data_IF_417222992498
#
_entry.id   IF_417222992498
#
_cell.length_a   1.000
_cell.length_b   1.000
_cell.length_c   1.000
_cell.angle_alpha   90.00
_cell.angle_beta   90.00
_cell.angle_gamma   90.00
#
_symmetry.space_group_name_H-M   'P 1'
#
loop_
_entity.id
_entity.type
_entity.pdbx_description
1 polymer ?
#
# COMPACT_ATOMS: atom_id res chain seq x y z
N UNK A 1 24.50 23.81 20.70
CA UNK A 1 24.24 24.12 19.18
C UNK A 1 24.68 25.50 18.71
N UNK A 2 25.91 25.57 18.75
CA UNK A 2 26.16 27.25 18.31
C UNK A 2 26.62 26.71 17.22
N UNK A 3 27.87 25.40 16.89
CA UNK A 3 28.56 25.44 16.08
C UNK A 3 28.05 25.30 14.50
N UNK A 4 26.61 24.18 14.53
CA UNK A 4 26.22 23.91 13.70
C UNK A 4 25.38 24.73 12.67
N UNK A 5 24.84 26.60 13.73
CA UNK A 5 24.33 27.66 12.89
C UNK A 5 25.48 28.12 12.64
N UNK A 6 26.58 28.59 12.77
CA UNK A 6 28.08 29.21 12.14
C UNK A 6 28.23 28.53 10.99
N UNK A 7 28.04 27.07 10.71
CA UNK A 7 28.29 26.34 9.84
C UNK A 7 27.03 26.17 8.38
N UNK A 8 26.26 27.43 8.96
CA UNK A 8 24.94 27.49 7.69
C UNK A 8 23.85 26.15 8.05
N UNK A 9 23.80 25.54 8.87
CA UNK A 9 22.54 24.63 9.23
C UNK A 9 21.50 25.53 10.61
N UNK A 10 20.40 25.12 9.73
CA UNK A 10 18.82 25.70 10.33
C UNK A 10 18.63 23.79 11.21
N UNK A 11 17.68 24.36 12.17
CA UNK A 11 17.35 23.38 12.83
C UNK A 11 15.50 23.45 12.55
N UNK A 12 15.20 22.22 11.44
CA UNK A 12 13.45 22.21 10.58
C UNK A 12 13.02 20.85 11.39
N UNK A 13 11.26 21.16 10.92
CA UNK A 13 10.71 19.72 11.15
C UNK A 13 10.94 19.45 9.67
N UNK A 14 11.31 18.03 9.50
CA UNK A 14 10.55 17.18 8.67
C UNK A 14 9.04 17.04 7.86
N UNK A 15 8.59 17.34 6.95
CA UNK A 15 7.61 17.33 6.24
C UNK A 15 7.97 16.35 4.75
N UNK A 16 7.16 15.46 4.26
CA UNK A 16 6.97 14.77 3.63
C UNK A 16 7.00 15.83 2.08
N UNK A 17 7.85 15.33 1.26
CA UNK A 17 7.61 15.94 -0.38
C UNK A 17 6.34 14.80 -0.63
N UNK A 18 5.80 15.59 -2.18
CA UNK A 18 5.16 14.88 -2.34
C UNK A 18 5.66 13.72 -3.08
N UNK A 19 5.06 12.46 -3.06
CA UNK A 19 5.05 11.31 -3.55
C UNK A 19 4.07 11.00 -4.89
N UNK A 20 5.03 10.58 -6.16
CA UNK A 20 3.86 10.21 -7.01
C UNK A 20 4.21 8.64 -7.09
N UNK A 21 2.74 8.00 -6.67
CA UNK A 21 2.95 6.34 -6.04
C UNK A 21 2.83 6.11 -7.15
N UNK A 22 2.45 6.40 -8.71
CA UNK A 22 2.66 5.71 -9.70
C UNK A 22 1.61 4.80 -10.04
N UNK A 23 0.55 5.11 -9.20
CA UNK A 23 -0.88 4.40 -9.37
C UNK A 23 -1.64 4.82 -10.92
N UNK A 24 -1.20 5.74 -11.32
CA UNK A 24 -1.69 6.81 -12.56
C UNK A 24 -1.21 5.69 -13.98
N UNK A 25 0.27 4.86 -13.86
CA UNK A 25 1.02 4.70 -14.83
C UNK A 25 0.10 3.81 -15.68
N UNK A 26 0.34 3.83 -17.14
CA UNK A 26 -0.35 3.11 -17.94
C UNK A 26 -0.32 1.44 -17.72
N UNK A 27 0.94 1.21 -17.01
CA UNK A 27 1.19 -0.57 -16.94
C UNK A 27 0.49 -1.04 -15.93
N UNK A 28 0.52 -0.16 -14.95
CA UNK A 28 -0.03 -0.33 -13.74
C UNK A 28 -2.28 -0.87 -13.63
N UNK A 29 -2.35 0.56 -14.07
CA UNK A 29 -3.66 0.46 -14.98
C UNK A 29 -4.22 -0.64 -15.55
N UNK A 30 -3.34 -1.21 -16.44
CA UNK A 30 -3.69 -2.12 -17.45
C UNK A 30 -3.17 -3.53 -16.60
N UNK A 31 -2.81 -3.66 -15.84
CA UNK A 31 -2.37 -4.95 -15.02
C UNK A 31 -3.64 -5.21 -14.04
N UNK A 32 -3.88 -3.98 -12.98
CA UNK A 32 -4.76 -3.76 -12.57
C UNK A 32 -6.45 -4.04 -13.39
N UNK A 33 -7.02 -4.02 -14.76
CA UNK A 33 -7.37 -4.90 -14.82
C UNK A 33 -7.88 -5.73 -15.80
N UNK A 34 -6.78 -6.49 -15.91
CA UNK A 34 -6.21 -7.87 -16.06
C UNK A 34 -6.53 -8.64 -14.88
N UNK A 35 -5.96 -8.14 -13.76
CA UNK A 35 -6.61 -8.59 -12.45
C UNK A 35 -7.96 -8.94 -12.07
N UNK A 36 -8.70 -7.96 -12.26
CA UNK A 36 -9.69 -7.81 -11.54
C UNK A 36 -10.78 -9.10 -12.92
N UNK A 37 -10.32 -8.87 -14.05
CA UNK A 37 -11.50 -9.70 -14.94
C UNK A 37 -10.53 -11.37 -14.47
N UNK A 38 -9.89 -11.71 -13.71
CA UNK A 38 -9.25 -12.89 -13.69
C UNK A 38 -10.03 -13.43 -12.03
N UNK A 39 -10.23 -12.20 -11.69
CA UNK A 39 -10.96 -12.26 -10.43
C UNK A 39 -12.32 -12.57 -10.14
N UNK A 40 -13.30 -12.20 -11.04
CA UNK A 40 -14.41 -12.16 -11.98
C UNK A 40 -14.61 -13.66 -11.85
N UNK A 41 -13.76 -13.57 -13.31
CA UNK A 41 -13.64 -15.32 -13.55
C UNK A 41 -13.91 -16.00 -12.58
N UNK A 42 -13.23 -16.32 -11.16
CA UNK A 42 -13.08 -17.10 -10.13
C UNK A 42 -14.26 -17.20 -9.09
N UNK A 43 -15.11 -15.98 -9.14
CA UNK A 43 -15.54 -15.42 -8.43
C UNK A 43 -16.52 -16.54 -8.17
N UNK A 44 -17.21 -17.42 -9.42
CA UNK A 44 -18.08 -18.16 -9.66
C UNK A 44 -17.60 -19.56 -9.41
N UNK A 45 -16.52 -20.12 -8.40
CA UNK A 45 -16.24 -20.68 -7.27
C UNK A 45 -16.22 -20.39 -5.73
N UNK A 46 -16.28 -19.03 -5.61
CA UNK A 46 -15.90 -18.81 -4.52
C UNK A 46 -17.24 -18.48 -3.69
N UNK A 47 -17.62 -18.88 -2.31
CA UNK A 47 -18.57 -19.00 -1.24
C UNK A 47 -19.40 -17.95 -1.48
N UNK A 48 -20.27 -17.55 -0.94
CA UNK A 48 -21.29 -16.03 -1.14
C UNK A 48 -21.94 -16.43 0.12
N UNK A 49 -22.11 -15.31 1.19
CA UNK A 49 -23.30 -15.45 2.39
C UNK A 49 -23.69 -14.32 2.30
N UNK A 50 -25.02 -14.22 2.76
CA UNK A 50 -26.47 -13.61 3.42
C UNK A 50 -26.83 -13.93 4.34
N UNK A 51 -28.10 -12.33 4.42
CA UNK A 51 -28.56 -12.55 6.03
C UNK A 51 -27.72 -11.40 7.07
N UNK A 52 -28.09 -11.95 8.07
CA UNK A 52 -27.58 -10.97 9.22
C UNK A 52 -26.56 -12.21 10.06
N UNK A 53 -26.60 -13.57 10.08
CA UNK A 53 -25.89 -14.70 10.40
C UNK A 53 -24.69 -14.72 9.32
N UNK A 54 -24.83 -14.09 8.35
CA UNK A 54 -24.11 -14.67 7.33
C UNK A 54 -23.94 -15.87 6.67
N UNK A 55 -24.97 -16.53 6.77
CA UNK A 55 -25.37 -17.95 6.36
C UNK A 55 -24.68 -18.51 4.67
N UNK A 56 -24.50 -19.19 4.38
CA UNK A 56 -23.27 -19.76 3.41
C UNK A 56 -24.47 -20.08 2.36
N UNK A 57 -24.23 -19.61 0.94
CA UNK A 57 -25.00 -19.63 -0.49
C UNK A 57 -24.31 -20.94 -1.15
N UNK A 58 -24.82 -22.08 -1.38
CA UNK A 58 -24.00 -23.49 -1.71
C UNK A 58 -23.84 -22.96 -3.10
N UNK A 59 -22.69 -23.03 -3.59
CA UNK A 59 -22.11 -23.30 -5.22
C UNK A 59 -22.63 -24.41 -5.64
N UNK A 60 -23.21 -24.10 -6.92
CA UNK A 60 -23.53 -25.23 -8.20
C UNK A 60 -22.57 -25.16 -9.02
N UNK A 61 -21.23 -26.07 -8.64
CA UNK A 61 -20.39 -26.53 -9.09
C UNK A 61 -20.33 -27.33 -10.70
N UNK A 62 -20.08 -27.57 -11.23
CA UNK A 62 -19.54 -28.32 -12.29
C UNK A 62 -18.75 -30.37 -11.69
N UNK A 63 -19.30 -30.91 -12.28
CA UNK A 63 -18.50 -32.43 -11.66
C UNK A 63 -17.15 -32.19 -11.83
N UNK A 64 -16.51 -32.22 -10.67
CA UNK A 64 -15.10 -32.31 -10.73
C UNK A 64 -13.96 -30.85 -10.16
N UNK A 65 -14.99 -29.91 -10.12
CA UNK A 65 -14.73 -28.66 -10.35
C UNK A 65 -14.32 -28.32 -8.09
N UNK A 66 -13.94 -27.50 -7.57
CA UNK A 66 -13.51 -27.32 -6.28
C UNK A 66 -13.77 -26.02 -5.88
N UNK A 67 -14.78 -25.68 -4.82
CA UNK A 67 -14.64 -24.08 -4.36
C UNK A 67 -13.03 -24.06 -3.86
N UNK A 68 -12.82 -22.41 -4.49
CA UNK A 68 -11.94 -21.66 -3.98
C UNK A 68 -11.71 -20.35 -3.52
N UNK A 69 -10.37 -20.32 -2.55
CA UNK A 69 -10.66 -19.14 -1.18
C UNK A 69 -9.49 -18.71 -1.94
N UNK A 70 -10.11 -17.33 -1.62
CA UNK A 70 -8.77 -15.82 -2.18
C UNK A 70 -8.00 -15.86 -0.93
N UNK A 71 -6.83 -15.95 -1.49
CA UNK A 71 -5.63 -15.79 -0.42
C UNK A 71 -5.15 -14.51 -0.81
N UNK A 72 -5.43 -13.28 -0.42
CA UNK A 72 -3.99 -11.98 -0.55
C UNK A 72 -3.42 -11.79 0.56
N UNK A 73 -2.08 -11.14 0.21
CA UNK A 73 -1.12 -10.44 0.94
C UNK A 73 -1.66 -9.02 1.03
N UNK A 74 -0.97 -8.11 1.76
CA UNK A 74 -0.89 -6.72 2.18
C UNK A 74 0.17 -6.91 3.04
N UNK A 75 1.54 -6.55 2.08
CA UNK A 75 2.57 -5.64 2.41
C UNK A 75 2.63 -4.84 3.45
N UNK A 76 2.05 -4.82 4.60
CA UNK A 76 2.06 -3.49 5.63
C UNK A 76 3.52 -2.86 6.32
N UNK A 77 4.02 -1.66 5.32
CA UNK A 77 5.23 -1.20 6.46
C UNK A 77 5.16 -0.19 7.73
N UNK A 78 5.07 -1.01 8.93
CA UNK A 78 4.95 -0.07 10.42
C UNK A 78 5.75 0.66 10.22
N UNK A 79 7.14 1.53 9.49
CA UNK A 79 8.00 2.09 10.58
C UNK A 79 7.37 3.92 10.42
N UNK A 80 6.25 4.09 10.25
CA UNK A 80 5.85 5.69 10.15
C UNK A 80 5.85 6.13 11.77
N UNK A 81 5.93 5.66 12.64
CA UNK A 81 6.09 6.39 13.98
C UNK A 81 7.90 6.56 14.54
N UNK A 82 9.02 5.54 13.96
CA UNK A 82 9.89 5.45 14.86
C UNK A 82 11.13 6.73 13.95
N UNK A 83 10.67 7.46 12.66
CA UNK A 83 11.63 8.43 12.29
C UNK A 83 11.47 9.46 12.83
N UNK A 84 12.85 9.75 13.76
CA UNK A 84 12.79 11.26 13.85
C UNK A 84 12.20 12.77 12.97
N UNK A 85 11.46 13.82 13.93
CA UNK A 85 10.57 14.92 12.97
C UNK A 85 11.17 15.56 12.83
N UNK A 86 12.45 15.73 13.46
CA UNK A 86 13.14 16.76 13.61
C UNK A 86 14.85 16.50 12.97
N UNK A 87 15.44 17.43 12.32
CA UNK A 87 16.69 17.48 11.64
C UNK A 87 17.46 18.84 11.16
N UNK A 88 19.29 18.77 11.47
CA UNK A 88 19.56 20.12 10.82
C UNK A 88 19.66 20.18 8.93
N UNK A 89 19.06 20.83 8.54
CA UNK A 89 19.29 21.14 6.90
C UNK A 89 20.10 22.13 6.73
N UNK A 90 20.80 22.07 5.81
CA UNK A 90 21.82 22.85 5.11
C UNK A 90 21.13 23.54 4.38
N UNK A 91 21.12 25.04 4.34
CA UNK A 91 20.43 25.86 3.34
C UNK A 91 18.89 25.80 2.76
N UNK A 92 18.34 24.85 4.16
CA UNK A 92 16.78 24.57 3.78
C UNK A 92 16.43 23.32 2.58
N UNK A 93 17.30 22.67 2.02
CA UNK A 93 17.01 21.68 1.31
C UNK A 93 16.47 20.40 2.39
N UNK A 94 15.50 20.23 2.10
CA UNK A 94 14.86 18.95 2.61
C UNK A 94 14.92 17.65 1.99
N UNK A 95 16.10 16.95 2.43
CA UNK A 95 16.60 15.10 1.88
C UNK A 95 15.20 14.57 2.11
N UNK A 96 15.09 14.26 0.85
CA UNK A 96 13.97 12.75 0.45
C UNK A 96 14.70 11.73 1.31
N UNK A 97 13.61 11.30 1.99
CA UNK A 97 14.03 10.26 2.88
C UNK A 97 13.50 8.33 2.36
N UNK A 98 14.43 7.23 2.26
CA UNK A 98 14.30 6.28 1.70
C UNK A 98 12.72 6.10 2.29
N UNK A 99 11.86 5.02 1.52
CA UNK A 99 10.83 4.64 2.49
C UNK A 99 11.14 3.29 2.35
N UNK A 100 10.82 2.90 3.60
CA UNK A 100 11.41 1.69 4.06
C UNK A 100 13.32 1.38 4.53
N UNK A 101 13.75 0.46 5.25
CA UNK A 101 15.05 0.26 5.19
C UNK A 101 16.23 0.44 4.32
#
# INVERSE_FOLDING_TARGET
NKGLKVLGYSFQQYHCGIYYDGHEREDVLQYRKEFLENIFNHEKYMSKYEGEFMDQIYLNLPEGEKERVLVVHDECIFYLNDRKHELWTKNGKMPLRKKGN
#
